data_IF_000120751770
#
_entry.id   IF_000120751770
#
_cell.length_a   1.000
_cell.length_b   1.000
_cell.length_c   1.000
_cell.angle_alpha   90.00
_cell.angle_beta   90.00
_cell.angle_gamma   90.00
#
_symmetry.space_group_name_H-M   'P 1'
#
loop_
_entity.id
_entity.type
_entity.pdbx_description
1 polymer ?
#
# COMPACT_ATOMS: atom_id res chain seq x y z
N UNK A 1 45.37 5.21 22.72
CA UNK A 1 44.91 4.01 22.13
C UNK A 1 43.51 4.39 21.83
N UNK A 2 42.78 4.23 20.88
CA UNK A 2 41.24 4.87 20.66
C UNK A 2 40.03 4.01 21.90
N UNK A 3 39.39 4.89 22.27
CA UNK A 3 38.86 4.75 23.31
C UNK A 3 37.07 3.55 23.14
N UNK A 4 37.24 2.77 22.98
CA UNK A 4 36.36 1.95 23.00
C UNK A 4 35.20 2.41 23.60
N UNK A 5 34.10 2.60 22.63
CA UNK A 5 33.12 3.69 22.83
C UNK A 5 31.74 2.90 23.58
N UNK A 6 31.76 1.59 23.15
CA UNK A 6 30.55 0.46 23.83
C UNK A 6 30.85 -0.74 24.07
N UNK A 7 30.32 -1.24 25.33
CA UNK A 7 31.33 -2.52 25.12
C UNK A 7 30.59 -3.60 24.96
N UNK A 8 30.23 -4.22 24.81
CA UNK A 8 29.87 -5.81 24.38
C UNK A 8 29.53 -6.46 25.84
N UNK A 9 27.93 -7.06 25.69
CA UNK A 9 27.72 -7.77 26.95
C UNK A 9 28.51 -8.86 26.72
N UNK A 10 28.58 -9.45 28.31
CA UNK A 10 29.81 -10.47 28.32
C UNK A 10 28.68 -11.95 27.92
N UNK A 11 29.47 -13.04 27.84
CA UNK A 11 28.50 -14.45 27.25
C UNK A 11 27.86 -14.98 27.94
N UNK A 12 28.31 -14.93 29.18
CA UNK A 12 27.19 -15.54 30.35
C UNK A 12 26.23 -15.02 30.82
N UNK A 13 26.31 -13.14 30.60
CA UNK A 13 25.03 -12.52 31.17
C UNK A 13 24.11 -12.76 29.68
N UNK A 14 24.52 -13.12 28.33
CA UNK A 14 23.96 -13.49 26.91
C UNK A 14 23.07 -14.45 27.07
N UNK A 15 24.15 -15.36 27.78
CA UNK A 15 23.23 -16.84 28.03
C UNK A 15 22.72 -17.21 28.76
N UNK A 16 22.80 -16.43 30.27
CA UNK A 16 21.52 -16.62 31.24
C UNK A 16 20.47 -15.88 30.72
N UNK A 17 19.93 -14.94 30.45
CA UNK A 17 19.11 -13.96 29.99
C UNK A 17 18.44 -15.12 28.57
N UNK A 18 18.74 -15.50 27.77
CA UNK A 18 18.44 -16.44 26.56
C UNK A 18 17.84 -17.61 27.86
N UNK A 19 18.51 -17.99 28.93
CA UNK A 19 17.95 -19.21 29.89
C UNK A 19 17.11 -18.80 30.56
N UNK A 20 16.93 -17.98 30.90
CA UNK A 20 15.72 -17.26 31.62
C UNK A 20 13.94 -16.97 30.68
N UNK A 21 14.41 -16.37 29.76
CA UNK A 21 13.75 -16.16 28.49
C UNK A 21 13.00 -17.19 28.22
N UNK A 22 14.37 -18.06 27.61
CA UNK A 22 13.76 -19.75 27.15
C UNK A 22 12.80 -20.48 27.94
N UNK A 23 13.12 -20.41 29.49
CA UNK A 23 12.40 -21.10 30.33
C UNK A 23 11.09 -20.67 30.55
N UNK A 24 10.94 -19.24 30.59
CA UNK A 24 9.38 -18.79 30.81
C UNK A 24 8.69 -19.10 29.49
N UNK A 25 9.08 -19.83 27.79
CA UNK A 25 8.15 -19.29 26.67
C UNK A 25 8.65 -20.91 26.31
N UNK A 26 9.80 -21.65 26.56
CA UNK A 26 9.63 -23.40 26.18
C UNK A 26 10.34 -24.60 27.05
N UNK A 27 10.10 -23.92 28.48
CA UNK A 27 10.74 -24.67 29.18
C UNK A 27 10.29 -26.26 29.19
N UNK A 28 9.43 -26.50 28.62
CA UNK A 28 9.19 -28.55 28.33
C UNK A 28 10.29 -28.72 27.21
N UNK A 29 10.89 -27.91 26.21
CA UNK A 29 11.59 -28.07 25.00
C UNK A 29 13.10 -27.83 26.38
N UNK A 30 13.59 -27.12 26.60
CA UNK A 30 14.82 -27.08 27.50
C UNK A 30 14.58 -28.07 28.41
N UNK A 31 13.89 -28.50 29.38
CA UNK A 31 13.76 -30.16 29.60
C UNK A 31 14.05 -31.27 29.01
N UNK A 32 13.57 -31.50 27.61
CA UNK A 32 13.62 -32.63 26.48
C UNK A 32 15.25 -32.25 26.40
N UNK A 33 15.28 -31.03 25.66
CA UNK A 33 16.83 -31.28 25.18
C UNK A 33 18.36 -31.05 26.45
N UNK A 34 18.20 -30.60 27.35
CA UNK A 34 18.90 -30.25 28.82
C UNK A 34 18.30 -31.12 29.83
N UNK A 35 17.48 -31.74 30.01
CA UNK A 35 17.21 -32.78 31.15
C UNK A 35 18.48 -34.05 31.14
N UNK A 36 18.10 -34.82 32.12
CA UNK A 36 18.94 -35.95 32.44
C UNK A 36 17.52 -36.85 32.64
N UNK A 37 17.52 -38.50 32.35
CA UNK A 37 16.51 -39.27 32.39
C UNK A 37 16.81 -39.11 34.13
N UNK A 38 15.57 -39.62 34.96
CA UNK A 38 15.85 -39.43 35.95
C UNK A 38 15.87 -38.53 36.94
N UNK A 39 16.16 -37.46 36.81
CA UNK A 39 16.26 -36.68 37.32
C UNK A 39 15.46 -34.91 37.67
N UNK A 40 15.53 -35.01 38.69
CA UNK A 40 14.59 -33.31 38.36
C UNK A 40 14.99 -32.40 38.00
N UNK A 41 14.65 -31.13 36.65
CA UNK A 41 15.09 -30.44 35.76
C UNK A 41 15.15 -29.12 36.37
N UNK A 42 16.34 -28.86 37.12
CA UNK A 42 16.58 -27.34 36.90
C UNK A 42 17.44 -26.94 35.99
N UNK A 43 17.38 -25.25 35.77
CA UNK A 43 18.23 -24.54 35.05
C UNK A 43 19.86 -24.48 35.08
N UNK A 44 19.66 -24.88 36.12
CA UNK A 44 21.85 -24.64 37.10
C UNK A 44 22.34 -25.56 36.08
N UNK A 45 21.87 -26.94 35.87
CA UNK A 45 22.71 -27.90 35.29
C UNK A 45 22.68 -27.28 33.46
N UNK A 46 22.09 -26.28 33.30
CA UNK A 46 22.56 -25.61 31.94
C UNK A 46 23.60 -24.57 32.09
N UNK A 47 24.88 -24.77 31.76
CA UNK A 47 26.04 -24.00 31.85
C UNK A 47 26.25 -23.37 30.21
N UNK A 48 26.61 -21.81 30.27
CA UNK A 48 27.12 -21.36 28.95
C UNK A 48 28.66 -22.21 28.56
N UNK A 49 29.39 -22.53 29.92
CA UNK A 49 30.73 -23.17 29.37
C UNK A 49 30.45 -24.77 28.52
N UNK A 50 29.43 -25.50 28.78
CA UNK A 50 29.12 -26.60 28.57
C UNK A 50 28.59 -26.56 27.23
N UNK A 51 27.50 -25.61 26.78
CA UNK A 51 26.47 -25.10 26.03
C UNK A 51 27.32 -24.16 24.47
N UNK A 52 27.81 -23.51 25.09
CA UNK A 52 28.84 -22.78 23.67
C UNK A 52 29.56 -23.22 23.23
N UNK A 53 29.74 -23.22 21.81
CA UNK A 53 30.57 -23.97 21.00
C UNK A 53 31.94 -22.76 20.37
N UNK A 54 31.25 -21.89 20.06
CA UNK A 54 31.80 -20.70 19.60
C UNK A 54 30.87 -19.27 19.95
N UNK A 55 31.90 -18.67 19.50
CA UNK A 55 31.12 -17.24 19.35
C UNK A 55 31.92 -16.20 18.35
N UNK A 56 30.91 -15.43 17.60
CA UNK A 56 31.35 -14.24 16.82
C UNK A 56 31.23 -12.92 16.96
N UNK A 57 31.32 -12.09 17.16
CA UNK A 57 31.76 -10.75 17.22
C UNK A 57 31.10 -9.78 15.87
N UNK A 58 29.75 -9.34 15.88
CA UNK A 58 29.30 -9.17 14.70
C UNK A 58 28.90 -7.51 14.88
N UNK A 59 28.28 -6.83 13.99
CA UNK A 59 27.79 -5.48 14.49
C UNK A 59 26.04 -5.35 13.18
N UNK A 60 25.25 -4.43 14.00
CA UNK A 60 24.23 -4.27 13.17
C UNK A 60 24.11 -2.87 13.09
N UNK A 61 23.58 -2.48 11.95
CA UNK A 61 23.37 -0.92 11.35
C UNK A 61 22.12 -0.64 11.22
N UNK A 62 21.49 0.35 12.00
CA UNK A 62 19.82 0.67 11.89
C UNK A 62 20.21 2.43 11.69
N UNK A 63 18.86 2.16 10.78
CA UNK A 63 18.68 3.68 10.78
C UNK A 63 16.74 3.60 10.52
N UNK A 64 16.13 5.09 10.29
CA UNK A 64 14.46 4.80 9.99
C UNK A 64 14.82 5.80 8.75
N UNK A 65 13.45 5.31 8.22
CA UNK A 65 13.47 6.33 6.72
C UNK A 65 11.78 6.55 6.80
N UNK A 66 11.28 7.67 6.17
CA UNK A 66 10.38 8.18 6.10
C UNK A 66 10.12 8.38 5.18
N UNK A 67 9.06 7.47 4.25
CA UNK A 67 8.71 7.31 2.55
C UNK A 67 7.15 7.62 2.56
N UNK A 68 7.33 8.24 1.11
CA UNK A 68 6.18 9.07 0.67
C UNK A 68 5.49 7.64 -0.16
N UNK A 69 4.37 7.47 -0.37
CA UNK A 69 3.98 6.41 -1.25
C UNK A 69 3.09 6.61 -1.96
N UNK A 70 2.63 6.62 -3.41
CA UNK A 70 1.55 6.74 -4.21
C UNK A 70 0.62 6.17 -3.65
N UNK A 71 -1.09 6.52 -3.90
CA UNK A 71 -1.71 5.89 -3.54
C UNK A 71 -1.88 4.97 -4.16
N UNK A 72 -2.50 4.00 -3.69
CA UNK A 72 -2.94 2.26 -4.09
C UNK A 72 -4.27 2.56 -5.21
N UNK A 73 -4.56 2.01 -6.10
CA UNK A 73 -5.38 2.22 -7.29
C UNK A 73 -6.60 1.51 -7.05
N UNK A 74 -6.67 1.04 -5.74
CA UNK A 74 -7.96 0.28 -5.65
C UNK A 74 -9.16 1.31 -5.54
N UNK A 75 -10.10 0.82 -6.42
CA UNK A 75 -11.68 1.22 -6.40
C UNK A 75 -12.44 2.12 -7.45
N UNK A 76 -11.02 1.96 -8.53
CA UNK A 76 -11.34 2.77 -9.61
C UNK A 76 -12.63 2.53 -10.62
N UNK A 77 -13.95 3.00 -10.39
CA UNK A 77 -15.03 2.72 -10.87
C UNK A 77 -15.89 4.01 -11.87
N UNK A 78 -16.16 3.70 -13.19
CA UNK A 78 -16.94 4.50 -13.87
C UNK A 78 -18.31 4.90 -13.89
N UNK A 79 -18.98 6.08 -13.22
CA UNK A 79 -20.49 6.01 -13.37
C UNK A 79 -20.99 6.76 -14.56
N UNK A 80 -22.40 6.59 -14.84
CA UNK A 80 -22.88 7.21 -15.88
C UNK A 80 -23.76 7.76 -15.44
N UNK A 81 -24.22 9.11 -16.20
CA UNK A 81 -25.66 9.42 -15.82
C UNK A 81 -26.07 10.60 -16.60
N UNK A 82 -27.07 11.37 -16.50
CA UNK A 82 -27.86 12.21 -17.15
C UNK A 82 -27.12 13.68 -16.78
N UNK A 83 -27.25 14.58 -18.01
CA UNK A 83 -26.83 15.75 -17.93
C UNK A 83 -27.50 16.90 -16.96
N UNK A 84 -28.38 16.63 -16.41
CA UNK A 84 -29.07 17.40 -14.98
C UNK A 84 -28.42 16.86 -14.02
N UNK A 85 -27.93 15.38 -14.06
CA UNK A 85 -27.22 15.22 -12.46
C UNK A 85 -25.94 15.45 -12.30
N UNK A 86 -25.42 15.72 -13.42
CA UNK A 86 -23.85 15.72 -13.65
C UNK A 86 -23.29 17.24 -12.81
N UNK A 87 -24.03 17.75 -12.98
CA UNK A 87 -23.97 19.34 -12.84
C UNK A 87 -24.38 19.61 -10.31
N UNK A 88 -24.96 18.75 -10.36
CA UNK A 88 -25.03 18.38 -9.07
C UNK A 88 -23.94 17.72 -8.14
N UNK A 89 -23.07 17.17 -9.18
CA UNK A 89 -22.22 16.28 -8.62
C UNK A 89 -20.43 17.37 -8.50
N UNK A 90 -20.00 17.21 -7.35
CA UNK A 90 -18.62 17.95 -7.03
C UNK A 90 -17.39 17.21 -7.72
N UNK A 91 -17.15 17.63 -8.22
CA UNK A 91 -15.81 16.85 -9.21
C UNK A 91 -14.44 17.60 -8.58
N UNK A 92 -13.42 17.13 -8.47
CA UNK A 92 -12.30 17.29 -8.36
C UNK A 92 -10.85 17.07 -9.29
N UNK A 93 -9.83 17.63 -9.21
CA UNK A 93 -8.98 17.90 -10.37
C UNK A 93 -7.67 18.09 -9.48
N UNK A 94 -7.04 17.45 -9.27
CA UNK A 94 -5.81 17.45 -8.66
C UNK A 94 -4.75 18.04 -9.82
N UNK A 95 -3.80 19.01 -9.79
CA UNK A 95 -2.75 19.27 -10.50
C UNK A 95 -1.38 18.64 -9.41
N UNK A 96 -1.85 18.73 -8.23
CA UNK A 96 -0.27 18.99 -7.48
C UNK A 96 -0.96 17.11 -5.80
N UNK A 97 0.08 16.84 -5.55
CA UNK A 97 -0.66 15.63 -4.68
C UNK A 97 -1.40 16.34 -3.29
N UNK A 98 -2.37 15.86 -2.52
CA UNK A 98 -3.09 15.82 -1.38
C UNK A 98 -2.63 15.73 -0.38
N UNK A 99 -2.33 17.04 0.52
CA UNK A 99 -1.89 16.66 1.94
C UNK A 99 -3.10 15.77 3.35
N UNK A 100 -3.43 14.38 3.42
CA UNK A 100 -4.44 13.68 4.07
C UNK A 100 -4.56 14.27 5.25
N UNK A 101 -3.84 15.33 6.16
CA UNK A 101 -4.26 15.73 7.38
C UNK A 101 -5.21 16.76 7.08
N UNK A 102 -4.92 17.47 5.92
CA UNK A 102 -6.06 18.69 5.29
C UNK A 102 -6.71 18.50 4.45
N UNK A 103 -7.39 16.87 4.34
CA UNK A 103 -8.42 16.71 3.83
C UNK A 103 -9.78 16.40 4.49
N UNK A 104 -10.87 16.73 4.01
CA UNK A 104 -12.01 16.58 4.54
C UNK A 104 -13.46 15.44 4.06
N UNK A 105 -12.69 15.69 2.85
CA UNK A 105 -13.91 14.56 1.88
C UNK A 105 -13.41 13.65 1.91
N UNK A 106 -14.86 12.63 0.66
CA UNK A 106 -14.07 10.96 1.01
C UNK A 106 -12.96 10.97 0.28
N UNK A 107 -11.93 9.96 0.33
CA UNK A 107 -10.82 9.45 -0.28
C UNK A 107 -11.15 8.45 -1.56
N UNK A 108 -12.16 8.47 -2.05
CA UNK A 108 -12.75 8.18 -3.76
C UNK A 108 -13.56 8.91 -3.86
N UNK A 109 -13.42 10.09 -4.92
CA UNK A 109 -13.78 11.45 -5.16
C UNK A 109 -13.86 11.10 -7.10
N UNK A 110 -15.21 11.69 -7.31
CA UNK A 110 -15.00 12.06 -8.77
C UNK A 110 -14.16 13.21 -9.43
N UNK A 111 -13.40 12.55 -10.53
CA UNK A 111 -12.58 13.37 -11.28
C UNK A 111 -12.99 13.89 -12.57
N UNK A 112 -12.66 15.48 -12.33
CA UNK A 112 -13.46 16.43 -13.56
C UNK A 112 -12.65 16.03 -14.93
N UNK A 113 -11.00 15.69 -14.84
CA UNK A 113 -10.42 15.57 -15.82
C UNK A 113 -10.99 13.90 -16.52
N UNK A 114 -11.71 13.40 -16.27
CA UNK A 114 -12.49 12.02 -16.74
C UNK A 114 -13.86 12.18 -16.99
N UNK A 115 -14.59 13.54 -16.85
CA UNK A 115 -15.76 13.82 -17.48
C UNK A 115 -15.76 13.57 -19.00
N UNK A 116 -16.77 12.53 -19.31
CA UNK A 116 -16.52 12.51 -21.08
C UNK A 116 -18.03 12.09 -21.28
N UNK A 117 -18.87 13.31 -22.87
CA UNK A 117 -20.09 12.79 -23.12
C UNK A 117 -20.04 11.65 -24.15
N UNK A 118 -20.91 10.72 -23.59
CA UNK A 118 -21.31 9.34 -24.71
C UNK A 118 -22.83 9.79 -25.12
N UNK A 119 -22.54 9.64 -26.30
CA UNK A 119 -24.09 9.73 -27.13
C UNK A 119 -25.38 8.60 -26.43
N UNK A 120 -26.23 9.03 -26.31
CA UNK A 120 -27.59 7.97 -25.65
C UNK A 120 -27.71 6.91 -26.90
N UNK A 121 -27.50 5.59 -26.15
CA UNK A 121 -27.39 4.53 -27.14
C UNK A 121 -28.54 4.33 -27.12
N UNK A 122 -30.01 4.46 -26.63
CA UNK A 122 -31.38 4.09 -26.60
C UNK A 122 -32.13 5.17 -28.00
N UNK A 123 -31.33 6.28 -28.08
CA UNK A 123 -31.90 7.32 -29.11
C UNK A 123 -31.14 7.41 -30.09
N UNK A 124 -29.98 6.67 -30.32
CA UNK A 124 -28.40 7.11 -31.00
C UNK A 124 -28.13 8.34 -30.90
N UNK A 125 -27.80 9.08 -30.14
CA UNK A 125 -27.67 10.66 -30.20
C UNK A 125 -28.62 11.58 -30.33
N UNK A 126 -30.22 11.02 -30.65
CA UNK A 126 -30.86 12.10 -31.70
C UNK A 126 -31.52 13.05 -30.45
N UNK A 127 -32.12 12.35 -29.19
CA UNK A 127 -32.87 12.99 -27.75
C UNK A 127 -34.05 12.30 -27.92
N UNK A 128 -34.37 11.81 -29.01
CA UNK A 128 -35.98 11.50 -29.04
C UNK A 128 -36.18 10.50 -30.05
N UNK A 129 -37.31 9.82 -29.63
CA UNK A 129 -37.75 8.43 -30.77
C UNK A 129 -39.18 9.38 -31.62
N UNK A 130 -38.79 8.22 -32.48
CA UNK A 130 -40.17 8.75 -33.91
C UNK A 130 -40.70 7.67 -33.69
N UNK A 131 -42.25 7.90 -33.75
CA UNK A 131 -42.88 6.91 -33.67
C UNK A 131 -43.70 7.21 -35.10
N UNK A 132 -44.46 6.18 -35.95
CA UNK A 132 -45.73 7.01 -36.61
C UNK A 132 -47.10 7.59 -36.52
N UNK A 133 -47.51 8.36 -36.75
CA UNK A 133 -48.21 9.19 -36.63
C UNK A 133 -49.76 7.78 -37.13
N UNK A 134 -50.45 6.89 -35.70
CA UNK A 134 -51.43 6.21 -35.92
C UNK A 134 -52.79 6.69 -37.26
N UNK A 135 -52.90 8.15 -37.43
CA UNK A 135 -53.96 8.72 -38.37
C UNK A 135 -54.08 8.51 -39.23
N UNK A 136 -52.68 8.96 -39.81
CA UNK A 136 -52.24 9.12 -41.01
C UNK A 136 -50.85 7.64 -41.62
N UNK A 137 -50.90 6.36 -40.85
CA UNK A 137 -50.18 5.68 -41.06
C UNK A 137 -48.35 6.01 -41.61
N UNK A 138 -47.87 7.02 -40.97
CA UNK A 138 -46.81 7.79 -41.10
C UNK A 138 -46.85 8.62 -42.42
N UNK A 139 -47.96 8.27 -43.22
CA UNK A 139 -47.62 9.59 -44.78
C UNK A 139 -47.68 10.99 -44.05
N UNK A 140 -48.12 11.68 -43.50
CA UNK A 140 -48.55 12.94 -43.42
C UNK A 140 -49.77 13.74 -43.81
N UNK A 141 -50.59 12.95 -44.80
CA UNK A 141 -51.47 13.38 -45.08
C UNK A 141 -52.85 12.48 -45.23
N UNK A 142 -53.84 12.61 -45.06
CA UNK A 142 -55.28 11.70 -45.16
C UNK A 142 -56.00 12.19 -46.33
N UNK A 143 -56.43 10.79 -46.90
CA UNK A 143 -56.86 11.45 -48.41
C UNK A 143 -58.20 10.56 -48.27
N UNK A 144 -59.29 11.39 -48.75
CA UNK A 144 -60.62 11.21 -48.40
C UNK A 144 -61.39 11.43 -49.86
N UNK A 145 -61.95 10.16 -50.37
CA UNK A 145 -62.47 10.22 -51.75
C UNK A 145 -63.69 11.14 -51.78
N UNK A 146 -63.73 12.17 -52.29
CA UNK A 146 -64.97 13.27 -52.52
C UNK A 146 -65.84 12.42 -53.75
N UNK A 147 -67.31 12.60 -53.59
CA UNK A 147 -68.00 12.42 -54.43
C UNK A 147 -68.42 13.64 -55.10
N UNK A 148 -67.92 14.00 -56.19
CA UNK A 148 -67.76 15.46 -56.96
C UNK A 148 -69.04 15.35 -57.79
N UNK A 149 -70.30 15.86 -57.84
CA UNK A 149 -71.43 16.08 -59.23
C UNK A 149 -70.52 16.91 -60.12
N UNK A 150 -70.21 16.02 -61.47
CA UNK A 150 -70.16 17.20 -62.79
C UNK A 150 -71.00 17.19 -63.25
N UNK A 151 -71.40 18.72 -64.01
CA UNK A 151 -72.58 18.81 -64.88
C UNK A 151 -73.92 18.90 -64.64
N UNK A 152 -75.17 19.79 -65.23
CA UNK A 152 -76.14 19.42 -65.20
C UNK A 152 -76.71 18.12 -64.93
N UNK A 153 -76.23 16.99 -65.55
CA UNK A 153 -76.83 16.05 -65.50
C UNK A 153 -76.33 15.13 -64.11
N UNK A 154 -75.33 15.65 -63.05
CA UNK A 154 -75.34 15.22 -62.14
C UNK A 154 -74.39 13.71 -61.76
N UNK A 155 -72.97 13.81 -63.07
CA UNK A 155 -72.42 12.69 -63.13
C UNK A 155 -71.52 12.52 -61.79
N UNK A 156 -71.66 11.14 -61.14
CA UNK A 156 -70.51 11.41 -60.11
C UNK A 156 -69.70 10.58 -60.46
N UNK A 157 -68.51 11.47 -60.34
CA UNK A 157 -67.48 11.04 -59.95
C UNK A 157 -66.62 11.21 -59.09
N UNK A 158 -65.77 10.30 -58.33
CA UNK A 158 -64.93 10.12 -56.96
C UNK A 158 -63.41 10.67 -57.32
N UNK A 159 -63.23 12.12 -56.88
CA UNK A 159 -62.01 12.42 -57.03
C UNK A 159 -61.48 12.35 -55.15
N UNK A 160 -59.80 12.05 -55.24
CA UNK A 160 -58.89 11.94 -54.18
C UNK A 160 -59.01 13.71 -53.44
N UNK A 161 -59.63 13.41 -52.23
CA UNK A 161 -59.27 15.24 -51.57
C UNK A 161 -58.31 14.40 -50.58
N UNK A 162 -56.87 15.23 -50.53
CA UNK A 162 -55.70 15.22 -49.83
C UNK A 162 -55.62 16.23 -48.98
N UNK A 163 -55.70 16.30 -47.83
CA UNK A 163 -55.58 17.50 -46.59
C UNK A 163 -54.10 16.96 -45.01
N UNK A 164 -53.27 17.74 -44.78
CA UNK A 164 -52.40 17.83 -43.89
C UNK A 164 -53.15 16.96 -42.43
N UNK A 165 -52.52 16.05 -42.05
CA UNK A 165 -52.81 14.91 -41.15
C UNK A 165 -53.08 16.10 -39.75
N UNK A 166 -54.45 16.36 -39.27
CA UNK A 166 -54.47 17.35 -37.99
C UNK A 166 -53.37 16.81 -36.92
N UNK A 167 -52.86 15.42 -36.40
CA UNK A 167 -52.61 15.03 -35.48
C UNK A 167 -51.44 15.06 -35.42
N UNK A 168 -50.43 15.13 -37.02
CA UNK A 168 -48.87 14.94 -36.71
C UNK A 168 -48.65 16.16 -37.61
N UNK A 169 -49.35 17.35 -37.88
CA UNK A 169 -49.40 18.53 -38.68
C UNK A 169 -48.66 18.40 -39.40
N UNK A 170 -48.88 17.27 -40.88
CA UNK A 170 -48.31 16.74 -41.97
C UNK A 170 -46.85 16.08 -41.40
N UNK A 171 -46.16 16.27 -40.53
CA UNK A 171 -44.91 15.14 -40.55
C UNK A 171 -45.28 13.87 -40.68
N UNK A 172 -46.15 12.80 -40.01
CA UNK A 172 -46.16 11.73 -40.43
C UNK A 172 -45.82 11.12 -39.29
N UNK A 173 -45.08 11.72 -38.22
CA UNK A 173 -44.66 10.88 -36.69
C UNK A 173 -44.58 11.68 -35.95
N UNK A 174 -44.53 11.22 -34.73
CA UNK A 174 -44.34 11.90 -33.48
C UNK A 174 -43.21 11.82 -32.96
N UNK A 175 -42.64 13.10 -32.36
CA UNK A 175 -41.36 12.72 -31.13
C UNK A 175 -41.79 12.50 -29.62
N UNK A 176 -41.12 11.30 -29.55
CA UNK A 176 -41.17 11.39 -28.16
C UNK A 176 -40.05 11.70 -27.13
N UNK A 177 -39.95 12.59 -26.35
CA UNK A 177 -38.70 12.58 -25.76
C UNK A 177 -37.90 11.16 -25.07
N UNK A 178 -36.85 10.82 -25.58
CA UNK A 178 -35.95 10.21 -24.91
C UNK A 178 -36.01 9.93 -23.71
N UNK A 179 -36.87 9.13 -22.73
CA UNK A 179 -36.73 8.92 -21.62
C UNK A 179 -35.30 8.66 -20.56
N UNK A 180 -34.34 8.31 -21.37
CA UNK A 180 -32.94 7.75 -20.89
C UNK A 180 -32.39 8.88 -21.04
N UNK A 181 -31.97 10.07 -21.88
CA UNK A 181 -31.10 11.35 -22.21
C UNK A 181 -31.84 12.23 -21.80
N UNK A 182 -33.12 12.47 -21.42
CA UNK A 182 -34.34 13.39 -21.30
C UNK A 182 -34.35 14.36 -22.47
N UNK A 183 -33.75 13.81 -23.52
CA UNK A 183 -33.80 15.13 -24.56
C UNK A 183 -32.50 15.54 -24.78
N UNK A 184 -31.49 15.61 -24.02
CA UNK A 184 -30.19 15.95 -24.68
C UNK A 184 -28.79 15.41 -25.10
N UNK A 185 -29.42 14.40 -25.66
CA UNK A 185 -28.94 13.51 -27.06
C UNK A 185 -27.86 12.81 -26.00
N UNK A 186 -26.97 12.96 -25.02
CA UNK A 186 -26.07 12.25 -24.61
C UNK A 186 -26.06 12.12 -23.51
N UNK A 187 -25.30 10.93 -22.41
CA UNK A 187 -25.18 11.22 -20.87
C UNK A 187 -23.72 11.63 -20.99
N UNK A 188 -23.21 11.61 -19.65
CA UNK A 188 -21.73 11.80 -18.89
C UNK A 188 -21.33 10.93 -18.70
N UNK A 189 -20.07 10.57 -18.34
CA UNK A 189 -19.35 8.97 -17.60
C UNK A 189 -18.08 9.81 -17.13
N UNK A 190 -17.76 9.27 -15.72
CA UNK A 190 -16.50 10.16 -15.14
C UNK A 190 -15.96 8.43 -14.62
N UNK A 191 -15.12 9.19 -14.10
CA UNK A 191 -14.11 8.06 -13.01
C UNK A 191 -13.92 8.51 -11.68
N UNK A 192 -14.61 7.58 -10.36
CA UNK A 192 -14.00 7.91 -9.16
C UNK A 192 -13.36 7.10 -8.86
N UNK A 193 -12.08 8.23 -8.78
CA UNK A 193 -10.62 7.43 -8.17
C UNK A 193 -10.31 7.84 -6.86
N UNK A 194 -9.12 7.22 -5.88
CA UNK A 194 -8.67 7.69 -4.96
C UNK A 194 -7.80 8.97 -5.18
N UNK A 195 -8.73 9.81 -4.45
CA UNK A 195 -7.78 11.04 -3.85
C UNK A 195 -6.13 10.67 -3.91
N UNK A 196 -5.18 11.61 -4.65
CA UNK A 196 -3.85 11.67 -4.51
C UNK A 196 -3.00 12.06 -3.56
N UNK A 197 -3.49 11.18 -2.18
CA UNK A 197 -2.43 11.31 -1.26
C UNK A 197 -1.43 11.02 -1.13
N UNK A 198 -0.65 12.13 -0.58
CA UNK A 198 0.79 11.56 -0.32
C UNK A 198 1.17 11.16 1.16
N UNK A 199 0.48 9.68 1.14
CA UNK A 199 1.03 8.77 2.12
C UNK A 199 2.15 8.87 2.81
N UNK A 200 2.57 9.07 3.54
CA UNK A 200 3.97 9.24 4.31
C UNK A 200 3.81 8.23 5.14
N UNK A 201 4.54 7.14 5.00
CA UNK A 201 4.97 6.11 6.11
C UNK A 201 6.32 6.49 6.51
N UNK A 202 6.12 7.02 7.57
CA UNK A 202 7.24 7.80 8.93
C UNK A 202 7.83 6.52 9.71
N UNK A 203 8.96 6.68 10.34
CA UNK A 203 9.58 5.77 10.80
C UNK A 203 9.63 4.21 9.99
N UNK A 204 9.66 3.91 8.82
CA UNK A 204 9.93 2.20 8.50
C UNK A 204 11.55 2.34 8.90
N UNK A 205 11.59 0.79 9.57
CA UNK A 205 12.77 0.69 10.02
C UNK A 205 14.08 0.00 8.71
N UNK A 206 14.86 0.31 9.02
CA UNK A 206 15.83 -0.61 8.05
C UNK A 206 17.05 -0.94 9.07
N UNK A 207 17.40 -2.42 8.77
CA UNK A 207 18.10 -3.38 9.75
C UNK A 207 19.33 -3.42 8.56
N UNK A 208 20.14 -3.58 8.96
CA UNK A 208 21.58 -4.06 8.20
C UNK A 208 22.35 -5.40 9.57
N UNK A 209 22.36 -6.66 9.29
CA UNK A 209 23.27 -7.31 10.28
C UNK A 209 24.32 -7.68 9.57
N UNK A 210 25.30 -7.91 10.17
CA UNK A 210 26.41 -8.81 9.57
C UNK A 210 26.88 -10.23 10.25
N UNK A 211 25.72 -10.37 10.90
CA UNK A 211 25.21 -12.01 11.63
C UNK A 211 24.42 -12.70 10.53
N UNK A 212 24.35 -13.13 9.59
CA UNK A 212 23.56 -14.10 8.73
C UNK A 212 22.14 -14.74 9.36
N UNK A 213 21.41 -13.93 10.18
CA UNK A 213 20.27 -14.57 10.80
C UNK A 213 18.84 -14.30 10.25
N UNK A 214 18.38 -15.42 10.90
CA UNK A 214 16.81 -15.29 9.91
C UNK A 214 16.01 -14.84 10.91
N UNK A 215 16.25 -14.35 11.86
CA UNK A 215 15.47 -13.23 12.99
C UNK A 215 15.77 -11.74 12.37
N UNK A 216 16.16 -11.60 11.29
CA UNK A 216 16.73 -10.07 10.68
C UNK A 216 15.04 -9.02 10.76
N UNK A 217 14.11 -9.22 10.41
CA UNK A 217 12.70 -8.58 10.26
C UNK A 217 12.00 -8.80 11.47
N UNK A 218 12.84 -9.87 12.48
CA UNK A 218 12.30 -9.46 14.02
C UNK A 218 12.52 -8.86 14.92
N UNK A 219 13.78 -8.66 15.05
CA UNK A 219 14.88 -7.82 15.40
C UNK A 219 14.91 -6.38 14.52
N UNK A 220 14.69 -5.93 13.51
CA UNK A 220 14.42 -4.62 12.67
C UNK A 220 12.95 -4.29 13.59
N UNK A 221 12.28 -4.89 13.89
CA UNK A 221 10.90 -4.90 14.57
C UNK A 221 10.93 -3.96 16.06
N UNK A 222 11.50 -5.31 16.48
CA UNK A 222 11.93 -4.81 17.91
C UNK A 222 12.67 -4.11 18.58
N UNK A 223 13.68 -3.99 17.54
CA UNK A 223 14.61 -2.79 17.81
C UNK A 223 13.88 -1.71 17.28
N UNK A 224 12.72 -1.32 16.33
CA UNK A 224 12.23 0.07 16.48
C UNK A 224 11.23 0.25 17.70
N UNK A 225 10.65 -0.67 18.29
CA UNK A 225 9.98 -0.29 18.97
C UNK A 225 10.74 -0.11 20.78
N UNK A 226 11.98 -0.93 20.69
CA UNK A 226 12.66 -0.80 21.59
C UNK A 226 13.95 -0.21 21.70
N UNK A 227 14.52 1.19 20.80
CA UNK A 227 15.59 1.14 20.86
C UNK A 227 15.74 2.39 21.53
N UNK A 228 15.37 3.01 22.76
CA UNK A 228 15.72 3.34 24.16
C UNK A 228 15.82 2.29 25.60
N UNK A 229 15.49 1.12 24.71
CA UNK A 229 16.28 -0.12 25.67
C UNK A 229 17.06 -0.45 25.33
N UNK A 230 18.19 -0.56 24.02
CA UNK A 230 19.13 -0.71 23.32
C UNK A 230 20.34 0.09 23.58
N UNK A 231 21.44 -0.12 23.91
CA UNK A 231 22.42 1.07 23.55
C UNK A 231 22.89 0.67 22.23
N UNK A 232 23.30 1.84 21.83
CA UNK A 232 24.24 1.56 20.55
C UNK A 232 24.91 3.43 20.13
N UNK A 233 25.82 3.17 19.40
CA UNK A 233 26.58 4.34 18.93
C UNK A 233 25.72 4.65 17.77
N UNK A 234 25.55 6.75 17.80
CA UNK A 234 25.19 7.28 16.66
C UNK A 234 25.83 8.05 16.17
N UNK A 235 25.75 7.92 14.91
CA UNK A 235 26.79 8.48 14.03
C UNK A 235 25.69 9.52 12.87
N UNK A 236 26.17 10.28 12.45
CA UNK A 236 25.38 11.55 11.73
C UNK A 236 25.65 11.01 10.01
N UNK A 237 26.73 10.18 9.50
CA UNK A 237 27.04 9.68 8.29
C UNK A 237 27.87 8.53 8.08
N UNK A 238 27.68 8.35 6.95
CA UNK A 238 28.36 6.84 6.67
C UNK A 238 30.13 6.99 6.56
N UNK A 239 30.37 7.94 6.32
CA UNK A 239 31.76 8.50 6.32
C UNK A 239 32.36 8.08 7.66
N UNK A 240 31.47 8.89 8.46
CA UNK A 240 32.40 8.69 10.27
C UNK A 240 31.57 7.44 10.81
N UNK A 241 30.96 7.02 10.45
CA UNK A 241 30.85 5.48 10.94
C UNK A 241 32.09 4.20 10.51
N UNK A 242 32.09 4.64 9.02
CA UNK A 242 33.42 3.87 8.33
C UNK A 242 34.63 3.87 9.00
N UNK A 243 34.78 5.26 9.39
CA UNK A 243 36.03 5.62 9.75
C UNK A 243 36.12 5.47 11.65
N UNK A 244 35.05 5.52 12.23
CA UNK A 244 35.07 5.00 13.55
C UNK A 244 34.60 3.97 13.76
N UNK A 245 34.16 2.99 13.21
CA UNK A 245 33.31 1.84 13.79
C UNK A 245 34.10 0.85 14.38
N UNK A 246 35.28 0.63 13.96
CA UNK A 246 36.46 -0.23 14.18
C UNK A 246 37.33 0.08 15.93
N UNK A 247 37.21 1.21 15.63
CA UNK A 247 37.72 2.19 17.28
C UNK A 247 36.39 1.92 18.68
N UNK A 248 35.38 2.21 18.03
CA UNK A 248 33.66 2.25 18.46
C UNK A 248 33.39 1.03 19.21
N UNK A 249 33.76 0.04 18.50
CA UNK A 249 33.54 -1.36 18.73
C UNK A 249 34.67 -2.10 19.49
N UNK A 250 35.78 -1.80 18.90
CA UNK A 250 37.12 -2.65 19.53
C UNK A 250 36.90 -3.86 18.91
N UNK A 251 36.59 -4.34 17.79
CA UNK A 251 36.20 -5.05 17.10
C UNK A 251 36.11 -5.01 15.47
N UNK A 252 36.66 -5.81 14.50
CA UNK A 252 36.34 -5.31 13.28
C UNK A 252 36.75 -6.55 12.17
N UNK A 253 35.50 -6.94 11.48
CA UNK A 253 35.59 -8.39 10.57
C UNK A 253 35.61 -7.66 9.59
N UNK A 254 35.46 -8.78 8.33
CA UNK A 254 35.18 -8.78 6.93
C UNK A 254 33.82 -8.55 6.78
N UNK A 255 32.83 -9.40 7.58
CA UNK A 255 31.56 -9.15 7.43
C UNK A 255 30.76 -7.85 8.00
N UNK A 256 31.62 -6.93 9.09
CA UNK A 256 30.96 -5.47 9.27
C UNK A 256 31.32 -4.98 8.10
N UNK A 257 32.85 -4.82 7.55
CA UNK A 257 33.01 -4.27 6.89
C UNK A 257 31.86 -4.30 5.55
N UNK A 258 31.66 -5.06 5.26
CA UNK A 258 30.44 -6.03 3.54
C UNK A 258 29.14 -5.44 4.39
N UNK A 259 28.83 -4.94 5.49
CA UNK A 259 27.96 -4.45 6.02
C UNK A 259 27.44 -3.38 6.29
N UNK A 260 28.53 -2.48 6.56
CA UNK A 260 28.88 -0.99 6.63
C UNK A 260 28.83 -0.69 5.08
N UNK A 261 29.34 -1.27 4.21
CA UNK A 261 29.41 -0.78 2.67
C UNK A 261 27.78 -0.94 2.12
N UNK A 262 27.49 -2.07 2.32
CA UNK A 262 25.84 -2.41 1.46
C UNK A 262 25.22 -1.82 2.24
N UNK A 263 24.81 -0.81 3.52
CA UNK A 263 24.07 -0.16 4.24
C UNK A 263 23.91 0.78 4.08
N UNK A 264 25.50 1.17 3.37
CA UNK A 264 25.62 3.07 2.70
C UNK A 264 25.33 2.89 1.91
N UNK A 265 25.55 2.14 0.84
CA UNK A 265 24.84 2.27 -0.70
C UNK A 265 23.56 2.16 -0.35
N UNK A 266 22.54 1.84 0.58
CA UNK A 266 21.37 1.41 0.78
C UNK A 266 21.34 3.27 1.16
N UNK A 267 21.33 3.55 2.41
CA UNK A 267 21.42 5.03 2.35
C UNK A 267 21.52 5.75 1.75
N UNK A 268 22.71 6.05 0.28
CA UNK A 268 22.69 6.70 -0.12
C UNK A 268 21.67 6.81 -1.39
N UNK A 269 20.78 5.43 -1.80
CA UNK A 269 19.59 5.86 -2.73
C UNK A 269 18.63 6.22 -1.72
N UNK A 270 18.13 5.62 -0.59
CA UNK A 270 17.08 6.37 -0.07
C UNK A 270 17.79 7.89 0.29
N UNK A 271 18.61 8.46 0.13
CA UNK A 271 18.89 10.05 0.23
C UNK A 271 18.81 10.29 -1.23
N UNK A 272 19.06 10.08 -2.23
CA UNK A 272 18.40 10.70 -3.41
C UNK A 272 17.14 10.17 -4.06
N UNK A 273 16.51 9.02 -3.25
CA UNK A 273 15.21 9.22 -3.35
C UNK A 273 14.19 10.49 -3.21
N UNK A 274 13.56 10.67 -3.96
CA UNK A 274 12.69 12.29 -3.75
C UNK A 274 11.74 11.86 -2.82
N UNK A 275 11.24 10.72 -3.00
CA UNK A 275 10.55 10.30 -1.71
C UNK A 275 10.38 9.02 -0.68
N UNK A 276 11.77 9.44 -0.70
CA UNK A 276 12.11 8.86 1.19
C UNK A 276 13.25 9.92 1.73
N UNK A 277 12.44 10.13 2.87
CA UNK A 277 13.73 11.05 4.11
C UNK A 277 14.15 10.46 5.06
N UNK A 278 15.62 9.85 5.03
CA UNK A 278 16.05 9.74 6.52
C UNK A 278 15.44 10.25 7.47
N UNK A 279 15.08 9.76 8.51
CA UNK A 279 14.35 10.61 9.75
C UNK A 279 15.50 10.47 11.27
N UNK A 280 16.05 9.08 11.33
CA UNK A 280 16.97 9.27 12.53
C UNK A 280 18.68 9.10 11.79
N UNK A 281 19.67 8.94 12.80
CA UNK A 281 20.91 8.96 12.47
C UNK A 281 20.93 7.80 12.53
N UNK A 282 22.47 7.31 12.01
CA UNK A 282 22.91 5.89 11.79
C UNK A 282 22.87 5.32 13.57
N UNK A 283 22.85 4.20 13.71
CA UNK A 283 23.20 3.65 14.98
C UNK A 283 23.46 2.28 14.54
N UNK A 284 24.87 2.24 15.22
CA UNK A 284 25.72 0.91 15.35
C UNK A 284 25.20 0.16 16.84
N UNK A 285 25.07 -0.96 16.44
CA UNK A 285 25.15 -1.92 17.70
C UNK A 285 25.79 -3.10 17.50
N UNK A 286 26.65 -3.28 18.86
CA UNK A 286 27.56 -4.19 18.99
C UNK A 286 26.27 -5.47 19.04
N UNK A 287 26.94 -6.74 18.25
CA UNK A 287 26.09 -7.59 18.16
C UNK A 287 27.08 -9.27 18.13
N UNK A 288 26.66 -9.78 19.30
CA UNK A 288 27.21 -11.38 19.66
C UNK A 288 26.42 -12.55 18.98
N UNK A 289 27.23 -12.90 18.27
CA UNK A 289 26.54 -14.85 17.64
C UNK A 289 27.06 -15.71 18.68
N UNK A 290 26.55 -16.39 18.97
CA UNK A 290 26.97 -17.63 20.11
C UNK A 290 25.86 -19.12 19.11
N UNK A 291 27.22 -19.90 18.92
CA UNK A 291 27.52 -21.32 18.56
C UNK A 291 26.84 -22.18 19.57
N UNK A 292 25.47 -23.04 19.87
CA UNK A 292 25.56 -23.51 20.97
C UNK A 292 24.96 -25.10 20.63
N UNK A 293 25.39 -25.72 21.25
CA UNK A 293 24.76 -27.07 21.38
C UNK A 293 24.39 -27.81 22.49
N UNK A 294 23.03 -28.56 22.67
CA UNK A 294 22.29 -28.81 23.71
C UNK A 294 23.05 -30.22 24.18
N UNK A 295 22.90 -30.81 25.12
CA UNK A 295 23.37 -32.04 25.59
C UNK A 295 23.40 -33.63 24.83
N UNK A 296 22.15 -33.13 24.01
CA UNK A 296 21.68 -33.79 23.24
C UNK A 296 22.13 -34.16 21.71
N UNK A 297 23.29 -33.23 21.85
CA UNK A 297 24.02 -32.75 20.02
C UNK A 297 23.17 -31.77 19.39
N UNK A 298 21.99 -31.73 19.88
CA UNK A 298 21.08 -30.54 18.93
C UNK A 298 21.50 -29.37 19.18
N UNK A 299 22.02 -28.75 17.42
CA UNK A 299 22.82 -27.13 17.46
C UNK A 299 21.71 -26.19 17.52
N UNK A 300 22.10 -24.89 18.01
CA UNK A 300 21.30 -23.83 18.21
C UNK A 300 22.10 -22.10 18.19
N UNK A 301 21.44 -21.57 17.95
CA UNK A 301 22.16 -19.88 18.10
C UNK A 301 21.68 -19.01 18.68
N UNK A 302 22.34 -18.25 19.44
CA UNK A 302 21.45 -16.85 20.59
C UNK A 302 22.45 -16.19 19.83
N UNK A 303 21.45 -15.09 19.60
CA UNK A 303 22.02 -13.88 19.15
C UNK A 303 21.62 -12.56 20.41
N UNK A 304 22.55 -11.71 20.59
CA UNK A 304 22.78 -10.56 21.32
C UNK A 304 22.64 -9.38 20.62
N UNK A 305 21.81 -8.20 20.92
CA UNK A 305 22.45 -6.84 20.33
C UNK A 305 22.28 -5.71 21.44
N UNK A 306 23.17 -5.10 21.70
CA UNK A 306 23.44 -4.12 22.64
C UNK A 306 24.75 -4.12 23.32
N UNK A 307 24.59 -3.08 24.31
CA UNK A 307 25.78 -3.17 25.41
C UNK A 307 25.54 -3.96 26.12
N UNK A 308 27.05 -4.12 26.80
CA UNK A 308 26.93 -4.63 28.55
C UNK A 308 25.70 -4.41 29.78
N UNK A 309 25.70 -2.81 29.55
CA UNK A 309 24.14 -2.22 30.15
C UNK A 309 22.79 -2.64 29.83
N UNK A 310 22.70 -2.55 28.41
CA UNK A 310 21.30 -3.08 27.53
C UNK A 310 21.71 -3.44 26.21
N UNK A 311 20.92 -4.98 25.88
CA UNK A 311 21.30 -5.92 25.14
C UNK A 311 19.62 -6.15 24.90
N UNK A 312 19.20 -6.64 24.24
CA UNK A 312 18.10 -7.51 23.73
C UNK A 312 18.99 -9.10 23.28
N UNK A 313 18.23 -10.26 23.27
CA UNK A 313 18.56 -11.51 22.75
C UNK A 313 17.65 -12.67 22.23
N UNK A 314 17.81 -13.11 21.13
CA UNK A 314 17.12 -13.72 20.09
C UNK A 314 17.85 -15.16 19.91
N UNK A 315 17.13 -16.52 19.93
CA UNK A 315 17.37 -17.85 19.24
C UNK A 315 16.74 -18.40 18.68
N UNK A 316 17.17 -19.73 17.85
CA UNK A 316 16.43 -20.31 17.18
C UNK A 316 16.16 -21.95 18.01
N UNK A 317 16.24 -21.64 19.24
CA UNK A 317 16.63 -22.80 19.94
C UNK A 317 14.96 -23.38 19.86
#
# INVERSE_FOLDING_TARGET
MPDVVIKTPNLDDIFEKWKQTTNRKNRKRLEKEFGTKGAVFSLDIISAAETVKDTMKEAAIYFAIKKSIEPVKEGEREEVMKAEKVSRVIFFSFTKDVNKDNWDDDELVPFYNTLKSKPCQKCSGRGYHESKCKTCDGEGRISTKLVVLEDEEKNKQKKDFEYSCGNCFGTGNFKERCKECNGNKNLYSYRIKAVPFKRVISGQPVLHSSAKTKYEKEIEKDLHQLIDQVEGIKFNDFKELTNKAEASLGYYNKNIKKTISTAGSDYKTYEKDRDTKIETKISLFPMIQMFCETKKGKSFEIYSIGSDKKFIVYSNF
#
